data_IF_373787608401
#
_entry.id   IF_373787608401
#
_cell.length_a   1.000
_cell.length_b   1.000
_cell.length_c   1.000
_cell.angle_alpha   90.00
_cell.angle_beta   90.00
_cell.angle_gamma   90.00
#
_symmetry.space_group_name_H-M   'P 1'
#
loop_
_entity.id
_entity.type
_entity.pdbx_description
1 polymer ?
#
# COMPACT_ATOMS: atom_id res chain seq x y z
N UNK A 1 2.04 -12.00 -15.92
CA UNK A 1 2.54 -11.16 -16.80
C UNK A 1 4.08 -10.29 -15.97
N UNK A 2 5.07 -10.30 -16.34
CA UNK A 2 6.45 -10.70 -15.34
C UNK A 2 7.24 -9.91 -16.59
N UNK A 3 7.53 -8.80 -16.42
CA UNK A 3 9.87 -8.48 -16.77
C UNK A 3 10.84 -9.04 -15.82
N UNK A 4 10.85 -10.45 -16.22
CA UNK A 4 11.58 -10.96 -14.85
C UNK A 4 12.77 -10.91 -15.33
N UNK A 5 13.47 -10.67 -16.42
CA UNK A 5 14.70 -9.97 -16.76
C UNK A 5 14.89 -8.90 -16.50
N UNK A 6 13.92 -8.02 -16.41
CA UNK A 6 14.16 -6.31 -16.14
C UNK A 6 14.89 -5.87 -17.74
N UNK A 7 14.26 -6.34 -18.79
CA UNK A 7 14.32 -6.05 -19.52
C UNK A 7 13.97 -4.30 -19.83
N UNK A 8 12.61 -3.93 -19.32
CA UNK A 8 11.73 -2.79 -19.67
C UNK A 8 11.91 -2.46 -18.39
N UNK A 9 11.87 -3.06 -17.39
CA UNK A 9 11.25 -2.68 -15.60
C UNK A 9 12.43 -2.12 -14.96
N UNK A 10 12.38 -1.13 -14.08
CA UNK A 10 13.78 -0.37 -13.26
C UNK A 10 12.85 -0.13 -12.18
N UNK A 11 14.06 0.01 -10.90
CA UNK A 11 13.58 0.26 -9.56
C UNK A 11 14.08 1.30 -9.17
N UNK A 12 14.06 2.68 -8.95
CA UNK A 12 14.96 3.47 -7.93
C UNK A 12 14.75 4.27 -6.45
N UNK A 13 15.29 4.41 -5.91
CA UNK A 13 15.32 5.02 -4.63
C UNK A 13 15.18 6.50 -4.90
N UNK A 14 14.00 7.01 -4.68
CA UNK A 14 13.71 8.79 -4.75
C UNK A 14 13.54 9.50 -3.64
N UNK A 15 13.18 8.80 -2.36
CA UNK A 15 13.53 9.67 -1.12
C UNK A 15 14.54 8.23 -0.26
N UNK A 16 14.71 8.74 0.84
CA UNK A 16 15.56 8.08 1.94
C UNK A 16 16.26 8.94 2.81
N UNK A 17 14.78 8.76 4.05
CA UNK A 17 15.29 9.52 5.07
C UNK A 17 14.61 8.81 5.95
N UNK A 18 14.95 9.13 7.32
CA UNK A 18 14.49 8.38 8.70
C UNK A 18 12.95 8.27 8.91
N UNK A 19 12.22 9.79 8.23
CA UNK A 19 10.96 9.80 8.62
C UNK A 19 10.04 9.03 7.44
N UNK A 20 10.54 9.09 6.20
CA UNK A 20 9.93 7.80 4.97
C UNK A 20 10.95 7.58 4.06
N UNK A 21 10.96 6.41 3.21
CA UNK A 21 11.61 5.95 2.04
C UNK A 21 10.34 5.86 0.95
N UNK A 22 11.03 6.51 0.14
CA UNK A 22 9.89 6.49 -1.40
C UNK A 22 10.61 5.36 -2.38
N UNK A 23 10.26 4.67 -2.76
CA UNK A 23 10.98 3.72 -4.27
C UNK A 23 9.71 4.00 -5.02
N UNK A 24 10.53 4.09 -6.57
CA UNK A 24 9.68 4.58 -7.60
C UNK A 24 10.21 3.07 -8.34
N UNK A 25 8.66 2.38 -8.65
CA UNK A 25 9.31 1.50 -10.00
C UNK A 25 7.79 1.43 -11.36
N UNK A 26 9.10 1.53 -12.19
CA UNK A 26 8.17 1.35 -13.72
C UNK A 26 8.45 0.01 -13.89
N UNK A 27 7.47 -0.64 -14.31
CA UNK A 27 6.89 -1.37 -14.99
C UNK A 27 6.50 -1.67 -16.50
N UNK A 28 6.94 -2.91 -17.17
CA UNK A 28 6.40 -3.01 -18.16
C UNK A 28 5.05 -3.92 -18.55
N UNK A 29 3.93 -3.85 -18.97
CA UNK A 29 2.97 -5.21 -18.84
C UNK A 29 3.53 -5.98 -20.42
N UNK A 30 4.31 -7.04 -20.07
CA UNK A 30 4.96 -8.27 -20.96
C UNK A 30 4.22 -9.26 -21.17
N UNK A 31 4.47 -10.33 -21.79
CA UNK A 31 4.03 -11.31 -21.70
C UNK A 31 4.78 -12.54 -21.19
N UNK A 32 5.04 -13.60 -20.99
CA UNK A 32 5.71 -14.95 -20.85
C UNK A 32 6.88 -14.57 -21.93
N UNK A 33 6.59 -14.73 -22.96
CA UNK A 33 7.78 -14.55 -24.05
C UNK A 33 8.38 -13.19 -24.65
N UNK A 34 7.46 -12.56 -23.55
CA UNK A 34 8.30 -11.00 -23.68
C UNK A 34 8.07 -10.11 -24.55
N UNK A 35 6.49 -10.19 -25.54
CA UNK A 35 6.00 -10.15 -26.13
C UNK A 35 5.23 -8.33 -25.23
N UNK A 36 5.03 -7.21 -25.97
CA UNK A 36 4.18 -6.48 -25.46
C UNK A 36 2.93 -7.01 -25.39
N UNK A 37 2.41 -6.31 -24.10
CA UNK A 37 0.80 -6.76 -23.87
C UNK A 37 0.37 -5.32 -24.12
N UNK A 38 -1.19 -5.47 -24.82
CA UNK A 38 -1.61 -4.10 -25.36
C UNK A 38 -1.00 -3.23 -26.13
N UNK A 39 -0.23 -3.38 -27.32
CA UNK A 39 0.73 -2.60 -27.73
C UNK A 39 -0.07 -1.37 -28.85
N UNK A 40 0.41 -0.13 -28.58
CA UNK A 40 -0.32 0.54 -29.41
C UNK A 40 0.15 0.84 -30.54
N UNK A 41 -0.43 1.58 -31.83
CA UNK A 41 -0.14 1.52 -33.31
C UNK A 41 1.23 1.85 -33.25
N UNK A 42 2.43 2.24 -32.27
CA UNK A 42 3.91 2.61 -32.36
C UNK A 42 4.42 1.50 -31.69
N UNK A 43 3.89 0.04 -31.39
CA UNK A 43 4.19 -1.10 -31.09
C UNK A 43 5.03 -0.46 -29.41
N UNK A 44 4.31 0.28 -28.88
CA UNK A 44 4.43 0.17 -27.40
C UNK A 44 3.55 -0.06 -26.68
N UNK A 45 3.97 -0.70 -25.44
CA UNK A 45 2.80 -1.66 -24.61
C UNK A 45 2.62 -0.48 -23.58
N UNK A 46 1.98 -1.70 -22.23
CA UNK A 46 1.70 -0.43 -21.53
C UNK A 46 2.57 -0.24 -20.39
N UNK A 47 2.88 0.74 -19.68
CA UNK A 47 3.56 0.95 -18.77
C UNK A 47 2.47 1.22 -17.21
N UNK A 48 3.47 0.94 -16.13
CA UNK A 48 2.59 1.77 -15.03
C UNK A 48 3.90 1.94 -14.10
N UNK A 49 3.93 2.79 -13.76
CA UNK A 49 4.89 4.02 -12.72
C UNK A 49 4.00 3.54 -11.39
N UNK A 50 4.60 2.80 -10.66
CA UNK A 50 4.50 2.64 -9.01
C UNK A 50 5.39 3.60 -8.37
N UNK A 51 4.64 3.89 -6.96
CA UNK A 51 5.39 4.89 -6.06
C UNK A 51 5.27 4.47 -4.47
N UNK A 52 5.72 3.80 -3.97
CA UNK A 52 5.69 2.65 -2.64
C UNK A 52 6.47 4.20 -1.96
N UNK A 53 5.29 4.40 -1.01
CA UNK A 53 5.86 5.42 0.16
C UNK A 53 5.80 4.40 1.59
N UNK A 54 6.70 4.24 2.08
CA UNK A 54 7.31 3.17 3.30
C UNK A 54 7.00 4.45 4.54
N UNK A 55 6.64 3.90 5.54
CA UNK A 55 6.98 4.66 6.59
C UNK A 55 7.53 3.66 7.95
N UNK A 56 8.04 4.41 9.08
CA UNK A 56 8.98 3.28 10.15
C UNK A 56 7.99 2.34 10.62
N UNK A 57 6.36 2.71 10.77
CA UNK A 57 5.70 1.38 11.64
C UNK A 57 5.29 0.37 10.56
N UNK A 58 6.27 0.17 9.38
CA UNK A 58 5.92 -0.94 8.46
C UNK A 58 4.36 -0.77 7.63
N UNK A 59 4.10 0.48 7.39
CA UNK A 59 2.57 0.74 6.54
C UNK A 59 3.43 1.61 5.63
N UNK A 60 2.88 1.16 4.38
CA UNK A 60 3.46 1.78 3.24
C UNK A 60 1.90 2.07 2.37
N UNK A 61 2.36 3.23 1.43
CA UNK A 61 1.01 3.02 0.16
C UNK A 61 1.73 2.85 -0.91
N UNK A 62 1.11 2.28 -2.02
CA UNK A 62 1.56 1.71 -3.70
C UNK A 62 0.59 2.54 -4.00
N UNK A 63 0.68 3.61 -4.51
CA UNK A 63 0.40 4.40 -6.00
C UNK A 63 0.51 4.36 -7.09
N UNK A 64 -0.24 4.24 -7.79
CA UNK A 64 0.02 3.38 -9.04
C UNK A 64 -0.65 4.51 -10.10
N UNK A 65 0.02 4.66 -11.25
CA UNK A 65 -0.44 5.27 -12.59
C UNK A 65 0.31 4.46 -13.98
N UNK A 66 -0.82 4.06 -14.03
CA UNK A 66 -0.65 3.37 -15.24
C UNK A 66 -1.31 4.11 -16.90
N UNK A 67 -0.85 4.02 -17.96
CA UNK A 67 -0.97 4.81 -19.13
C UNK A 67 -1.86 3.79 -19.67
N UNK A 68 -2.89 4.44 -20.50
CA UNK A 68 -3.82 3.96 -21.37
C UNK A 68 -5.08 3.02 -20.96
N UNK A 69 -4.72 2.93 -19.40
CA UNK A 69 -5.91 2.12 -19.14
C UNK A 69 -7.51 2.14 -19.43
N UNK A 70 -7.56 3.54 -19.57
CA UNK A 70 -9.05 3.82 -19.97
C UNK A 70 -9.49 3.10 -21.04
N UNK A 71 -8.42 2.52 -22.23
CA UNK A 71 -8.89 1.78 -23.32
C UNK A 71 -8.97 0.05 -22.60
N UNK A 72 -9.01 -0.12 -21.62
CA UNK A 72 -9.19 -1.10 -20.93
C UNK A 72 -10.04 -1.45 -19.27
N UNK A 73 -11.36 -1.10 -19.40
CA UNK A 73 -11.64 -0.84 -18.36
C UNK A 73 -12.07 -1.96 -17.59
N UNK A 74 -11.70 -3.07 -17.27
CA UNK A 74 -11.58 -4.06 -16.80
C UNK A 74 -10.68 -4.62 -16.45
N UNK A 75 -9.93 -3.84 -15.66
CA UNK A 75 -8.85 -4.03 -14.94
C UNK A 75 -9.17 -4.44 -13.50
N UNK A 76 -8.47 -5.96 -13.53
CA UNK A 76 -8.86 -6.87 -11.89
C UNK A 76 -7.13 -6.36 -11.57
N UNK A 77 -7.02 -5.88 -9.93
CA UNK A 77 -5.92 -5.95 -9.25
C UNK A 77 -5.66 -6.96 -8.38
N UNK A 78 -5.10 -8.15 -8.89
CA UNK A 78 -5.23 -9.26 -8.06
C UNK A 78 -3.56 -9.18 -8.00
N UNK A 79 -3.77 -8.88 -6.10
CA UNK A 79 -2.03 -8.48 -5.35
C UNK A 79 -2.47 -9.29 -3.69
N UNK A 80 -1.38 -10.12 -3.47
CA UNK A 80 -1.49 -10.63 -2.54
C UNK A 80 0.34 -10.54 -2.54
N UNK A 81 1.05 -10.06 -1.46
CA UNK A 81 2.15 -10.30 -1.43
C UNK A 81 2.72 -11.06 -0.33
N UNK A 82 3.24 -12.16 -0.27
CA UNK A 82 3.90 -12.96 0.78
C UNK A 82 4.73 -12.85 0.90
N UNK A 83 5.06 -12.35 2.20
CA UNK A 83 6.51 -11.21 2.30
C UNK A 83 6.48 -13.05 3.58
N UNK A 84 7.59 -13.53 2.80
CA UNK A 84 7.97 -15.22 4.24
C UNK A 84 9.48 -14.85 5.00
N UNK A 85 9.37 -15.53 5.56
CA UNK A 85 11.24 -15.09 6.14
C UNK A 85 11.80 -15.54 5.10
N UNK A 86 13.48 -15.31 5.52
CA UNK A 86 14.33 -16.46 4.93
C UNK A 86 14.23 -17.37 5.27
N UNK A 87 14.48 -18.36 4.41
CA UNK A 87 14.54 -20.00 3.95
C UNK A 87 13.35 -20.48 4.05
N UNK A 88 11.88 -19.57 4.08
CA UNK A 88 10.48 -20.23 4.45
C UNK A 88 10.07 -20.37 2.98
N UNK A 89 8.96 -21.03 2.49
CA UNK A 89 8.00 -20.82 1.16
C UNK A 89 7.02 -20.60 1.84
N UNK A 90 6.34 -19.73 1.06
CA UNK A 90 4.57 -19.52 0.81
C UNK A 90 4.06 -20.62 1.37
N UNK A 91 4.09 -21.75 1.47
CA UNK A 91 3.12 -23.38 1.39
C UNK A 91 3.65 -23.51 3.19
N UNK A 92 4.98 -22.95 3.56
CA UNK A 92 4.81 -23.29 5.01
C UNK A 92 4.69 -22.28 5.84
N UNK A 93 4.21 -21.11 5.31
CA UNK A 93 3.66 -19.96 5.66
C UNK A 93 2.28 -20.05 5.55
N UNK A 94 1.75 -20.02 4.68
CA UNK A 94 0.01 -19.52 4.68
C UNK A 94 -0.55 -20.93 5.02
N UNK A 95 -1.94 -20.62 6.01
CA UNK A 95 -2.51 -21.50 6.74
C UNK A 95 -3.99 -21.80 5.57
N UNK A 96 -4.82 -22.44 6.08
CA UNK A 96 -6.03 -23.02 5.40
C UNK A 96 -7.43 -22.03 5.30
N UNK A 97 -7.04 -21.21 6.20
CA UNK A 97 -8.07 -20.07 6.25
C UNK A 97 -7.03 -18.94 5.90
N UNK A 98 -6.95 -18.57 4.52
CA UNK A 98 -6.04 -18.17 4.44
C UNK A 98 -6.08 -16.75 4.34
N UNK A 99 -7.47 -16.29 4.73
CA UNK A 99 -7.60 -14.61 4.22
C UNK A 99 -8.51 -14.48 5.47
N UNK A 100 -8.84 -13.07 6.00
CA UNK A 100 -10.07 -12.26 6.75
C UNK A 100 -9.64 -11.36 5.93
N UNK A 101 -11.08 -10.70 4.90
CA UNK A 101 -11.81 -9.81 4.82
C UNK A 101 -12.23 -9.25 6.43
N UNK A 102 -12.18 -7.85 6.10
CA UNK A 102 -12.54 -6.73 7.36
C UNK A 102 -12.97 -5.66 6.22
N UNK A 103 -14.15 -5.17 7.09
CA UNK A 103 -14.98 -3.65 7.09
C UNK A 103 -14.18 -2.49 7.92
N UNK A 104 -14.47 -1.17 7.44
CA UNK A 104 -14.39 -0.18 8.30
C UNK A 104 -15.24 -0.23 9.58
N UNK A 105 -15.60 -0.96 9.92
CA UNK A 105 -16.17 -1.31 11.34
C UNK A 105 -15.45 -2.42 12.33
N UNK A 106 -14.62 -2.72 11.52
CA UNK A 106 -13.39 -3.84 12.07
C UNK A 106 -14.70 -5.29 12.34
N UNK A 107 -15.79 -5.50 11.56
CA UNK A 107 -16.43 -6.71 11.48
C UNK A 107 -15.31 -7.83 10.49
N UNK A 108 -15.42 -8.75 10.65
CA UNK A 108 -14.29 -9.85 9.70
C UNK A 108 -15.07 -11.04 9.40
N UNK A 109 -14.83 -11.68 8.17
CA UNK A 109 -15.44 -12.91 7.91
C UNK A 109 -13.62 -13.43 7.61
N UNK A 110 -13.98 -14.97 7.54
CA UNK A 110 -12.48 -15.68 7.34
C UNK A 110 -13.01 -16.80 5.90
N UNK A 111 -12.07 -16.76 5.16
CA UNK A 111 -11.85 -17.80 3.88
C UNK A 111 -11.17 -18.87 3.89
N UNK A 112 -11.48 -19.88 4.07
CA UNK A 112 -10.76 -21.68 3.59
C UNK A 112 -10.80 -21.82 2.13
N UNK A 113 -9.44 -22.17 1.75
CA UNK A 113 -8.57 -22.59 0.80
C UNK A 113 -8.48 -24.09 0.69
N UNK A 114 -8.91 -24.71 1.71
CA UNK A 114 -8.12 -26.26 1.83
C UNK A 114 -9.50 -27.27 1.05
N UNK A 115 -10.06 -26.90 0.38
CA UNK A 115 -10.86 -27.69 -0.64
C UNK A 115 -10.88 -27.05 -1.81
N UNK A 116 -11.56 -27.98 -3.09
CA UNK A 116 -11.30 -27.42 -4.08
C UNK A 116 -12.77 -25.63 -4.46
N UNK A 117 -13.45 -25.64 -4.11
CA UNK A 117 -13.54 -24.32 -3.40
C UNK A 117 -13.27 -23.63 -2.57
N UNK A 118 -13.53 -22.57 -2.68
CA UNK A 118 -13.06 -21.04 -1.60
C UNK A 118 -14.38 -21.04 -0.60
N UNK A 119 -14.58 -21.51 0.20
CA UNK A 119 -15.06 -21.14 1.44
C UNK A 119 -15.52 -20.32 2.21
N UNK A 120 -16.40 -19.78 2.75
CA UNK A 120 -16.41 -18.82 3.96
C UNK A 120 -16.81 -19.47 5.24
N UNK A 121 -16.32 -19.20 6.09
CA UNK A 121 -16.16 -19.31 7.40
C UNK A 121 -16.61 -18.60 8.45
N UNK A 122 -17.85 -18.78 9.12
CA UNK A 122 -18.93 -18.42 9.81
C UNK A 122 -19.53 -17.10 8.91
N UNK A 123 -20.59 -16.06 9.69
CA UNK A 123 -21.39 -15.31 9.20
C UNK A 123 -20.63 -13.90 8.06
N UNK A 124 -21.73 -13.64 7.30
CA UNK A 124 -21.09 -12.59 6.02
C UNK A 124 -21.13 -11.50 6.97
N UNK A 125 -20.10 -10.16 6.71
CA UNK A 125 -19.97 -8.97 6.91
C UNK A 125 -21.00 -8.36 6.20
N UNK A 126 -21.29 -7.01 6.83
CA UNK A 126 -21.73 -6.25 5.77
C UNK A 126 -20.94 -4.93 5.18
N UNK A 127 -21.28 -4.48 4.52
CA UNK A 127 -20.73 -3.34 3.44
C UNK A 127 -19.45 -3.52 3.17
N UNK A 128 -18.32 -2.92 2.74
CA UNK A 128 -17.30 -2.51 1.99
C UNK A 128 -16.44 -3.55 2.37
N UNK A 129 -15.99 -4.58 1.97
CA UNK A 129 -14.51 -5.48 2.96
C UNK A 129 -13.74 -4.85 1.93
N UNK A 130 -13.15 -3.75 2.72
CA UNK A 130 -11.72 -2.86 1.76
C UNK A 130 -10.75 -3.40 2.32
N UNK A 131 -10.66 -3.74 3.67
CA UNK A 131 -9.51 -5.15 4.10
C UNK A 131 -9.52 -6.24 3.96
N UNK A 132 -8.32 -6.84 3.50
CA UNK A 132 -7.65 -8.43 3.36
C UNK A 132 -6.79 -8.17 4.04
N UNK A 133 -6.17 -9.03 4.86
CA UNK A 133 -5.74 -9.70 5.64
C UNK A 133 -5.44 -11.01 5.57
N UNK A 134 -3.80 -11.65 5.39
CA UNK A 134 -3.07 -12.89 5.25
C UNK A 134 -2.93 -13.27 6.16
N UNK A 135 -3.79 -14.42 6.43
CA UNK A 135 -3.42 -15.24 7.46
C UNK A 135 -2.32 -16.12 7.55
N UNK A 136 -0.97 -15.80 8.39
CA UNK A 136 -0.16 -16.32 7.92
C UNK A 136 0.69 -17.08 9.76
N UNK A 137 1.23 -17.73 9.32
CA UNK A 137 2.41 -18.16 10.80
C UNK A 137 3.22 -17.89 10.80
N UNK A 138 3.39 -16.60 10.88
CA UNK A 138 4.54 -15.96 10.69
C UNK A 138 4.03 -14.62 11.77
N UNK A 139 5.00 -14.19 12.79
CA UNK A 139 4.32 -13.45 13.53
C UNK A 139 4.04 -12.08 12.99
N UNK A 140 4.43 -11.75 12.03
CA UNK A 140 3.75 -9.75 11.42
C UNK A 140 3.33 -10.66 10.05
N UNK A 141 2.06 -10.19 9.90
CA UNK A 141 1.09 -10.69 8.61
C UNK A 141 0.99 -9.49 7.67
N UNK A 142 1.15 -9.91 6.51
CA UNK A 142 0.23 -9.01 5.76
C UNK A 142 -0.95 -8.53 5.56
N UNK A 143 -1.32 -7.30 5.23
CA UNK A 143 -2.73 -6.96 5.39
C UNK A 143 -2.77 -5.20 3.72
N UNK A 144 -3.97 -5.48 3.21
CA UNK A 144 -3.91 -4.13 2.54
C UNK A 144 -5.40 -3.63 2.13
N UNK A 145 -5.69 -2.66 2.32
CA UNK A 145 -6.41 -1.67 2.45
C UNK A 145 -6.61 -0.53 1.37
N UNK A 146 -8.17 -1.26 0.57
CA UNK A 146 -8.77 -0.32 -0.70
C UNK A 146 -9.13 0.79 0.06
N UNK A 147 -8.82 1.82 -0.89
CA UNK A 147 -9.95 3.19 -1.27
C UNK A 147 -11.34 2.80 -0.52
N UNK A 148 -12.32 4.04 -0.35
CA UNK A 148 -13.64 3.89 0.18
C UNK A 148 -13.88 3.88 -1.48
N UNK A 149 -15.38 2.44 -1.41
CA UNK A 149 -15.67 2.21 -2.70
C UNK A 149 -14.88 1.18 -3.27
N UNK A 150 -13.82 0.76 -2.58
CA UNK A 150 -13.35 -0.44 -3.29
C UNK A 150 -13.20 -1.72 -2.51
N UNK A 151 -13.57 -2.96 -2.57
CA UNK A 151 -13.72 -4.21 -1.67
C UNK A 151 -13.04 -5.11 -2.10
N UNK A 152 -12.61 -6.21 -1.65
CA UNK A 152 -11.85 -7.34 -1.39
C UNK A 152 -12.95 -8.25 -1.52
N UNK A 153 -12.69 -9.31 -2.79
CA UNK A 153 -13.28 -10.81 -2.57
C UNK A 153 -12.42 -11.95 -2.96
N UNK A 154 -12.79 -12.74 -1.90
CA UNK A 154 -11.69 -14.04 -2.19
C UNK A 154 -11.97 -14.58 -3.85
N UNK A 155 -10.63 -14.72 -4.17
CA UNK A 155 -10.10 -15.62 -5.40
C UNK A 155 -11.28 -16.97 -5.21
N UNK A 156 -12.20 -17.23 -5.89
CA UNK A 156 -13.08 -18.22 -6.16
C UNK A 156 -12.76 -19.37 -7.43
N UNK A 157 -11.88 -18.79 -7.83
CA UNK A 157 -11.75 -19.91 -8.77
C UNK A 157 -11.49 -20.19 -10.02
N UNK A 158 -10.96 -20.25 -10.82
CA UNK A 158 -11.09 -21.15 -11.73
C UNK A 158 -10.99 -22.76 -11.60
N UNK A 159 -11.83 -23.64 -12.13
CA UNK A 159 -11.61 -24.86 -11.94
C UNK A 159 -10.02 -25.70 -12.10
N UNK A 160 -9.27 -24.89 -12.34
CA UNK A 160 -7.72 -25.05 -12.61
C UNK A 160 -7.30 -24.53 -11.37
N UNK A 161 -7.13 -23.42 -10.75
CA UNK A 161 -7.03 -23.16 -9.55
C UNK A 161 -6.88 -24.26 -8.21
N UNK A 162 -6.06 -24.92 -8.16
CA UNK A 162 -6.50 -26.01 -6.92
C UNK A 162 -5.37 -25.35 -5.98
N UNK A 163 -5.72 -25.54 -4.39
CA UNK A 163 -4.61 -25.62 -3.47
C UNK A 163 -3.87 -26.97 -4.15
N UNK A 164 -2.65 -26.93 -4.19
CA UNK A 164 -1.46 -27.70 -4.24
C UNK A 164 -1.35 -28.05 -2.62
N UNK A 165 -1.13 -29.70 -2.59
CA UNK A 165 -1.33 -29.93 -1.38
C UNK A 165 -0.44 -29.13 -0.32
N UNK A 166 -0.94 -29.04 0.88
CA UNK A 166 -0.46 -27.71 1.49
C UNK A 166 -1.36 -25.94 1.53
N UNK A 167 -1.47 -25.83 0.63
CA UNK A 167 -2.38 -24.48 0.56
C UNK A 167 -1.45 -23.51 -0.90
N UNK A 168 -0.46 -24.23 -1.39
CA UNK A 168 -0.21 -23.25 -2.05
C UNK A 168 -1.23 -23.36 -3.36
N UNK A 169 -1.63 -22.06 -4.08
CA UNK A 169 -2.27 -22.18 -5.22
C UNK A 169 -1.47 -22.40 -6.77
N UNK A 170 -1.49 -23.64 -7.01
CA UNK A 170 -1.24 -23.90 -8.09
C UNK A 170 -2.23 -23.34 -9.56
N UNK A 171 -1.34 -21.88 -10.21
CA UNK A 171 -2.18 -21.69 -11.24
C UNK A 171 -1.55 -22.45 -12.50
N UNK A 172 -2.20 -23.46 -13.36
CA UNK A 172 -1.69 -23.82 -14.92
C UNK A 172 -1.54 -22.36 -15.72
N UNK A 173 -1.76 -21.43 -15.12
CA UNK A 173 -1.66 -20.31 -16.05
C UNK A 173 -0.34 -19.45 -16.06
N UNK A 174 -0.06 -19.14 -16.59
CA UNK A 174 1.45 -18.62 -16.91
C UNK A 174 1.69 -17.17 -16.21
N UNK A 175 0.38 -16.65 -15.24
CA UNK A 175 0.26 -15.46 -14.72
C UNK A 175 1.32 -15.35 -13.40
N UNK A 176 1.66 -16.23 -12.83
CA UNK A 176 2.14 -16.55 -11.49
C UNK A 176 3.10 -17.57 -11.41
N UNK A 177 4.16 -18.13 -12.31
CA UNK A 177 4.92 -18.40 -12.80
C UNK A 177 6.27 -17.79 -11.88
N UNK A 178 6.36 -17.01 -11.54
CA UNK A 178 7.47 -16.05 -10.99
C UNK A 178 8.17 -16.64 -9.23
N UNK A 179 7.24 -17.14 -8.77
CA UNK A 179 7.35 -17.37 -7.17
C UNK A 179 8.76 -17.31 -7.16
N UNK A 180 9.51 -18.43 -7.23
CA UNK A 180 10.61 -19.07 -6.52
C UNK A 180 11.66 -19.09 -6.98
N UNK A 181 12.11 -18.94 -8.11
CA UNK A 181 12.98 -19.22 -9.42
C UNK A 181 13.70 -17.97 -9.76
N UNK A 182 15.09 -17.92 -9.10
CA UNK A 182 16.39 -17.16 -9.26
C UNK A 182 15.65 -16.60 -10.91
N UNK A 183 15.97 -15.22 -10.68
CA UNK A 183 16.08 -14.70 -12.62
C UNK A 183 17.42 -15.15 -13.40
N UNK A 184 16.89 -16.48 -13.79
CA UNK A 184 17.82 -16.78 -14.64
C UNK A 184 17.52 -16.35 -16.30
N UNK A 185 16.72 -15.77 -16.83
CA UNK A 185 16.07 -15.62 -18.12
C UNK A 185 14.86 -16.91 -18.61
N UNK A 186 14.91 -17.81 -17.59
CA UNK A 186 13.95 -19.14 -18.03
C UNK A 186 12.48 -18.69 -17.80
N UNK A 187 11.61 -19.10 -17.89
CA UNK A 187 9.73 -18.97 -17.69
C UNK A 187 9.84 -20.18 -17.08
N UNK A 188 9.43 -19.82 -15.82
CA UNK A 188 9.26 -21.50 -15.12
C UNK A 188 7.60 -21.79 -15.83
N UNK A 189 8.18 -22.46 -15.91
CA UNK A 189 6.98 -23.72 -16.43
C UNK A 189 6.04 -23.87 -14.92
N UNK A 190 4.92 -23.70 -14.65
CA UNK A 190 3.85 -24.03 -13.46
C UNK A 190 4.07 -25.29 -13.05
N UNK A 191 4.83 -26.26 -13.03
CA UNK A 191 4.41 -27.51 -12.22
C UNK A 191 5.14 -27.46 -11.18
N UNK A 192 6.64 -26.85 -10.87
CA UNK A 192 6.91 -27.24 -9.70
C UNK A 192 7.28 -26.10 -9.07
N UNK A 193 6.54 -24.97 -8.14
CA UNK A 193 5.81 -23.99 -8.08
C UNK A 193 4.69 -23.78 -7.66
N UNK A 194 4.83 -23.37 -6.17
CA UNK A 194 3.41 -22.83 -5.48
C UNK A 194 3.66 -21.34 -5.61
N UNK A 195 2.55 -21.03 -6.53
CA UNK A 195 2.13 -19.75 -6.96
C UNK A 195 1.55 -19.26 -5.51
N UNK A 196 1.57 -18.98 -4.28
CA UNK A 196 0.45 -18.46 -3.89
C UNK A 196 0.08 -17.23 -4.36
N UNK A 197 -0.03 -16.91 -4.83
CA UNK A 197 -0.46 -15.42 -5.79
C UNK A 197 -1.52 -14.55 -5.59
N UNK A 198 -2.66 -15.31 -5.73
CA UNK A 198 -4.01 -15.16 -5.56
C UNK A 198 -4.77 -15.29 -4.54
N UNK A 199 -4.95 -14.91 -3.34
CA UNK A 199 -5.66 -15.30 -2.29
C UNK A 199 -7.06 -14.45 -2.28
N UNK A 200 -7.05 -12.97 -3.15
CA UNK A 200 -7.85 -12.05 -2.99
C UNK A 200 -7.96 -11.76 -4.33
N UNK A 201 -8.84 -10.99 -4.98
CA UNK A 201 -9.18 -9.61 -5.97
C UNK A 201 -9.86 -8.37 -5.14
N UNK A 202 -8.96 -7.52 -5.43
CA UNK A 202 -9.52 -5.87 -4.92
C UNK A 202 -10.07 -5.44 -6.86
N UNK A 203 -11.42 -5.27 -5.99
CA UNK A 203 -12.29 -4.40 -7.22
C UNK A 203 -12.63 -3.49 -6.48
N UNK A 204 -12.68 -2.02 -7.30
CA UNK A 204 -12.43 -0.84 -6.81
C UNK A 204 -12.08 0.29 -7.98
N UNK A 205 -12.37 1.38 -7.08
CA UNK A 205 -12.21 2.84 -8.44
C UNK A 205 -10.86 2.86 -8.31
N UNK A 206 -10.99 2.71 -9.69
CA UNK A 206 -9.50 3.47 -10.81
C UNK A 206 -10.52 5.01 -11.25
N UNK A 207 -8.98 5.67 -10.89
CA UNK A 207 -9.51 7.24 -11.08
C UNK A 207 -8.94 7.10 -12.52
N UNK A 208 -9.49 8.15 -13.55
CA UNK A 208 -8.88 8.32 -14.63
C UNK A 208 -8.73 10.07 -14.76
N UNK A 209 -7.43 9.76 -14.83
CA UNK A 209 -6.32 11.72 -14.79
C UNK A 209 -7.12 11.97 -16.29
N UNK A 210 -7.11 13.67 -16.16
CA UNK A 210 -7.05 14.20 -16.92
C UNK A 210 -7.11 14.17 -19.00
N UNK A 211 -4.99 13.06 -18.78
CA UNK A 211 -4.42 12.86 -19.17
C UNK A 211 -4.77 11.76 -20.25
N UNK A 212 -5.73 10.66 -19.81
CA UNK A 212 -5.81 9.35 -19.59
C UNK A 212 -5.41 8.19 -19.45
N UNK A 213 -4.38 8.68 -18.25
CA UNK A 213 -4.18 7.49 -17.61
C UNK A 213 -5.46 7.38 -15.97
N UNK A 214 -4.69 6.09 -15.62
CA UNK A 214 -5.67 5.71 -14.83
C UNK A 214 -4.35 5.87 -13.86
N UNK A 215 -5.24 5.86 -12.13
CA UNK A 215 -4.34 6.20 -10.89
C UNK A 215 -5.24 4.61 -10.14
N UNK A 216 -5.08 4.29 -9.48
CA UNK A 216 -4.91 3.57 -7.67
C UNK A 216 -4.23 3.65 -7.16
N UNK A 217 -4.13 3.57 -6.13
CA UNK A 217 -3.28 3.81 -4.60
C UNK A 217 -4.27 2.40 -3.34
N UNK A 218 -3.54 1.85 -2.66
CA UNK A 218 -3.83 1.34 -1.81
C UNK A 218 -2.54 1.35 -0.07
N UNK A 219 -3.52 1.03 0.71
CA UNK A 219 -2.38 0.72 1.74
C UNK A 219 -2.23 -0.60 2.15
N UNK A 220 -0.84 -0.97 2.36
CA UNK A 220 -0.13 -2.19 2.76
C UNK A 220 0.58 -1.93 3.61
N UNK A 221 0.79 -3.17 4.44
CA UNK A 221 1.82 -2.75 6.06
C UNK A 221 2.13 -4.43 6.31
N UNK A 222 2.73 -4.77 7.05
CA UNK A 222 2.81 -5.68 8.38
C UNK A 222 2.74 -5.37 9.91
N UNK A 223 2.01 -6.45 10.22
CA UNK A 223 1.41 -6.03 11.80
C UNK A 223 1.31 -7.32 12.18
N UNK A 224 1.25 -7.18 13.52
CA UNK A 224 1.04 -8.03 14.64
C UNK A 224 -0.32 -8.17 15.55
N UNK A 225 -0.74 -7.04 15.19
CA UNK A 225 -2.25 -6.86 15.15
C UNK A 225 -3.22 -7.60 14.73
N UNK A 226 -4.45 -7.99 15.03
CA UNK A 226 -5.51 -9.12 14.57
C UNK A 226 -6.61 -8.09 13.45
N UNK A 227 -7.36 -8.54 11.99
CA UNK A 227 -7.46 -7.95 11.45
C UNK A 227 -8.56 -6.92 11.80
N UNK A 228 -9.15 -7.15 13.10
CA UNK A 228 -10.43 -6.32 13.56
C UNK A 228 -9.57 -5.13 14.10
N UNK A 229 -8.32 -5.33 14.73
CA UNK A 229 -7.71 -4.01 15.32
C UNK A 229 -7.38 -3.40 14.34
N UNK A 230 -7.03 -3.10 12.90
CA UNK A 230 -6.71 -2.59 11.82
C UNK A 230 -7.82 -1.21 11.74
N UNK A 231 -9.04 -1.57 12.29
CA UNK A 231 -10.03 -0.25 11.89
C UNK A 231 -9.82 0.86 12.05
N UNK A 232 -8.50 1.60 13.07
CA UNK A 232 -8.36 2.45 13.09
C UNK A 232 -7.65 3.27 12.11
N UNK A 233 -6.75 2.32 11.55
CA UNK A 233 -6.33 2.61 10.66
C UNK A 233 -6.52 2.61 9.48
N UNK A 234 -7.69 1.76 8.98
CA UNK A 234 -8.04 2.38 7.96
C UNK A 234 -8.96 3.25 8.07
N UNK A 235 -9.70 3.89 8.98
CA UNK A 235 -10.54 4.83 8.82
C UNK A 235 -9.44 6.22 8.81
N UNK A 236 -8.44 6.04 9.53
CA UNK A 236 -7.76 7.13 9.29
C UNK A 236 -7.39 7.56 7.82
N UNK A 237 -6.57 6.82 7.43
CA UNK A 237 -5.81 6.76 5.97
C UNK A 237 -7.20 6.65 4.91
N UNK A 238 -8.11 6.12 5.16
CA UNK A 238 -10.03 6.82 4.10
C UNK A 238 -10.78 7.92 4.72
N UNK A 239 -10.48 8.28 5.84
CA UNK A 239 -11.23 9.29 6.88
C UNK A 239 -9.78 10.26 7.46
N UNK A 240 -9.12 11.24 6.64
CA UNK A 240 -8.18 11.34 7.73
C UNK A 240 -8.67 12.36 8.34
N UNK A 241 -8.11 12.87 9.53
CA UNK A 241 -8.67 13.96 10.02
C UNK A 241 -8.33 15.35 9.61
N UNK A 242 -9.25 16.47 9.56
CA UNK A 242 -9.00 17.54 9.08
C UNK A 242 -8.25 18.30 9.73
N UNK A 243 -7.18 19.61 8.87
CA UNK A 243 -6.22 19.66 9.24
C UNK A 243 -6.69 21.81 9.53
N UNK A 244 -6.69 21.78 10.83
CA UNK A 244 -7.87 23.16 11.36
C UNK A 244 -6.51 24.07 11.71
N UNK A 245 -7.03 25.34 12.47
CA UNK A 245 -6.02 26.83 12.80
C UNK A 245 -4.79 26.82 12.05
N UNK A 246 -4.53 26.47 11.27
CA UNK A 246 -3.35 26.83 11.00
C UNK A 246 -2.74 28.10 10.32
N UNK A 247 -1.47 28.19 10.77
CA UNK A 247 -0.83 29.80 11.31
C UNK A 247 0.61 29.36 11.09
N UNK A 248 1.09 30.09 10.30
CA UNK A 248 2.67 30.27 10.08
C UNK A 248 2.64 28.92 8.60
N UNK A 249 1.69 28.69 8.22
CA UNK A 249 1.86 27.76 7.18
C UNK A 249 0.31 27.77 6.26
N UNK A 250 0.77 27.13 5.07
CA UNK A 250 -0.62 26.46 4.15
C UNK A 250 -0.77 25.33 4.28
N UNK A 251 -2.01 24.81 3.51
CA UNK A 251 -2.09 23.09 4.08
C UNK A 251 -2.84 22.47 2.62
N UNK A 252 -2.77 21.78 2.02
CA UNK A 252 -3.65 21.24 0.93
C UNK A 252 -4.65 20.13 1.50
N UNK A 253 -4.04 19.96 2.70
CA UNK A 253 -4.84 18.91 3.13
C UNK A 253 -4.15 17.05 3.12
N UNK A 254 -4.59 16.45 3.70
CA UNK A 254 -4.16 14.85 3.56
C UNK A 254 -4.00 14.50 2.33
N UNK A 255 -3.04 13.92 1.48
CA UNK A 255 -3.06 13.48 0.60
C UNK A 255 -2.91 11.87 0.65
N UNK A 256 -4.10 10.93 0.48
CA UNK A 256 -4.33 9.76 0.55
C UNK A 256 -2.54 8.59 0.11
N UNK A 257 -2.67 9.75 -1.61
CA UNK A 257 -1.55 8.79 -2.24
C UNK A 257 -0.38 8.44 -1.67
N UNK A 258 0.40 9.42 -0.85
CA UNK A 258 0.91 9.22 0.18
C UNK A 258 0.92 9.31 1.50
N UNK A 259 -0.08 9.08 2.39
CA UNK A 259 -1.06 9.39 3.57
C UNK A 259 0.18 10.26 4.48
N UNK A 260 0.03 11.28 3.75
CA UNK A 260 0.83 12.79 4.65
C UNK A 260 0.30 14.27 4.08
N UNK A 261 0.22 14.98 5.29
CA UNK A 261 -0.60 16.15 5.02
C UNK A 261 0.56 16.80 4.05
N UNK A 262 0.18 17.70 3.38
CA UNK A 262 0.89 18.31 2.12
C UNK A 262 0.91 19.49 3.18
N UNK A 263 2.21 20.64 3.17
CA UNK A 263 2.05 22.25 3.94
C UNK A 263 2.91 22.79 2.83
N UNK A 264 2.95 24.03 2.73
CA UNK A 264 3.38 25.11 2.21
C UNK A 264 3.90 25.99 3.63
N UNK A 265 5.30 26.44 4.00
CA UNK A 265 5.91 26.90 4.98
C UNK A 265 5.94 28.20 4.57
N UNK A 266 5.29 29.75 5.71
CA UNK A 266 5.18 31.02 5.39
C UNK A 266 6.11 31.62 6.42
N UNK A 267 6.05 30.99 7.74
CA UNK A 267 7.08 31.41 8.83
C UNK A 267 7.72 30.69 9.56
N UNK A 268 8.81 31.37 10.47
CA UNK A 268 9.94 29.75 11.18
C UNK A 268 8.75 29.48 12.28
N UNK A 269 8.00 29.39 12.77
CA UNK A 269 6.67 28.49 13.72
C UNK A 269 5.54 28.03 12.94
N UNK A 270 5.29 27.50 12.81
CA UNK A 270 4.30 26.69 12.26
C UNK A 270 3.01 25.97 13.55
N UNK A 271 2.33 26.57 13.67
CA UNK A 271 1.34 25.72 14.29
C UNK A 271 -0.07 25.53 13.98
N UNK A 272 -0.84 23.84 14.24
CA UNK A 272 -2.21 23.90 13.96
C UNK A 272 -2.88 22.83 14.49
N UNK A 273 -4.18 22.45 14.09
CA UNK A 273 -4.87 21.23 14.81
C UNK A 273 -4.79 20.43 13.98
N UNK A 274 -4.87 18.59 14.17
CA UNK A 274 -5.57 17.76 13.35
C UNK A 274 -6.92 17.53 14.52
N UNK A 275 -8.18 17.44 13.85
CA UNK A 275 -9.12 17.22 14.32
C UNK A 275 -9.58 15.61 14.63
N UNK A 276 -8.80 15.22 15.21
CA UNK A 276 -9.02 14.03 15.66
C UNK A 276 -10.56 13.70 16.19
N UNK A 277 -11.19 12.09 15.84
CA UNK A 277 -12.46 11.78 16.56
C UNK A 277 -12.20 10.19 16.46
N UNK A 278 -13.40 9.92 16.56
CA UNK A 278 -13.45 7.86 16.76
C UNK A 278 -13.93 7.32 15.03
N UNK A 279 -14.00 8.37 14.10
CA UNK A 279 -14.64 8.69 12.79
C UNK A 279 -13.34 9.07 11.93
N UNK A 280 -12.85 9.89 12.91
CA UNK A 280 -11.44 10.29 12.14
C UNK A 280 -10.09 10.08 12.86
N UNK A 281 -10.16 9.10 13.20
CA UNK A 281 -8.92 9.47 13.94
C UNK A 281 -7.47 9.32 13.58
N UNK A 282 -6.49 10.56 14.15
CA UNK A 282 -5.03 10.58 14.13
C UNK A 282 -4.14 9.49 14.37
N UNK A 283 -3.73 8.39 13.86
CA UNK A 283 -2.96 7.63 13.68
C UNK A 283 -1.43 8.10 12.76
N UNK A 284 -0.56 7.88 13.14
CA UNK A 284 1.16 8.24 13.15
C UNK A 284 1.11 8.92 11.81
N UNK A 285 0.88 10.06 11.81
CA UNK A 285 0.90 11.29 11.07
C UNK A 285 1.69 11.96 10.49
N UNK A 286 2.20 11.65 8.96
CA UNK A 286 2.72 12.20 8.28
C UNK A 286 3.24 13.45 7.94
N UNK A 287 3.82 14.83 7.78
CA UNK A 287 3.71 15.91 7.16
C UNK A 287 4.97 16.77 6.44
N UNK A 288 4.45 16.66 5.19
CA UNK A 288 5.36 17.11 4.13
C UNK A 288 5.53 18.55 3.89
N UNK A 289 6.41 19.58 4.44
CA UNK A 289 6.51 20.97 4.87
C UNK A 289 7.41 21.16 3.65
N UNK A 290 6.80 21.79 2.57
CA UNK A 290 8.35 22.93 1.10
C UNK A 290 8.22 24.16 2.19
N UNK A 291 9.60 24.82 1.30
CA UNK A 291 9.80 25.80 1.53
C UNK A 291 10.77 26.13 3.33
N UNK A 292 11.01 24.98 3.51
CA UNK A 292 11.46 24.81 4.64
C UNK A 292 13.07 25.71 5.27
N UNK A 293 14.04 26.09 4.16
CA UNK A 293 14.56 27.08 3.71
C UNK A 293 15.92 26.69 4.42
N UNK A 294 16.30 25.56 5.04
CA UNK A 294 17.97 24.97 5.30
C UNK A 294 17.87 23.85 5.37
N UNK A 295 19.11 23.32 5.77
CA UNK A 295 19.33 21.80 6.67
C UNK A 295 19.07 21.17 7.68
N UNK A 296 18.37 22.71 8.93
CA UNK A 296 18.18 22.55 10.06
C UNK A 296 17.01 21.09 10.42
N UNK A 297 17.29 20.53 11.39
CA UNK A 297 16.17 19.68 11.76
C UNK A 297 15.27 20.66 12.75
N UNK A 298 13.79 19.85 12.31
CA UNK A 298 12.61 20.47 13.03
C UNK A 298 12.25 20.43 14.33
N UNK A 299 11.92 20.94 15.08
CA UNK A 299 11.17 21.16 16.51
C UNK A 299 10.21 20.63 16.58
N UNK A 300 9.74 19.78 17.36
CA UNK A 300 8.12 19.46 17.04
C UNK A 300 7.41 19.12 18.52
N UNK A 301 6.45 20.37 18.92
CA UNK A 301 5.61 19.98 20.08
C UNK A 301 4.41 19.28 19.68
N UNK A 302 3.49 18.70 20.37
CA UNK A 302 2.18 18.01 20.36
C UNK A 302 1.45 17.95 21.67
N UNK A 303 0.61 18.75 21.36
CA UNK A 303 -0.32 19.34 22.06
C UNK A 303 0.33 20.17 23.84
N UNK A 304 1.44 20.62 23.28
CA UNK A 304 2.48 21.96 24.23
C UNK A 304 3.62 21.13 24.45
N UNK A 305 3.72 19.42 24.74
CA UNK A 305 4.77 19.20 24.98
C UNK A 305 5.53 18.35 23.97
N UNK A 306 7.37 18.85 24.17
CA UNK A 306 7.98 18.96 23.46
C UNK A 306 8.53 17.95 23.36
N UNK A 307 8.79 17.20 21.61
CA UNK A 307 8.94 15.49 21.05
C UNK A 307 10.79 15.99 20.91
N UNK A 308 11.17 14.63 21.50
CA UNK A 308 13.13 14.31 21.10
C UNK A 308 12.49 13.34 20.13
N UNK A 309 13.62 13.91 18.89
CA UNK A 309 13.92 12.91 17.65
C UNK A 309 14.08 11.36 18.78
N UNK A 310 13.54 10.75 17.40
CA UNK A 310 14.01 8.97 17.81
C UNK A 310 12.73 8.14 17.48
N UNK A 311 12.95 7.17 17.96
CA UNK A 311 11.38 6.00 17.07
C UNK A 311 10.51 6.66 16.95
N UNK A 312 9.66 7.76 17.99
CA UNK A 312 8.47 8.08 17.78
C UNK A 312 8.12 9.24 17.38
N UNK A 313 9.36 9.97 16.71
CA UNK A 313 9.28 11.04 16.09
C UNK A 313 11.01 11.43 14.90
N UNK A 314 10.35 10.98 13.72
CA UNK A 314 11.17 10.69 13.47
C UNK A 314 11.76 12.18 11.78
N UNK A 315 12.17 12.55 11.21
CA UNK A 315 12.51 13.59 10.23
C UNK A 315 13.24 13.22 9.04
N UNK A 316 13.06 13.87 7.90
CA UNK A 316 14.23 13.88 7.22
C UNK A 316 14.15 15.09 5.76
N UNK A 317 15.19 16.07 5.45
CA UNK A 317 14.92 16.60 4.26
C UNK A 317 15.10 16.39 2.73
N UNK A 318 14.14 16.37 2.22
CA UNK A 318 15.00 16.10 1.13
C UNK A 318 15.16 17.72 0.18
N UNK A 319 15.66 17.23 -1.15
CA UNK A 319 15.48 18.80 -1.94
C UNK A 319 14.87 18.25 -2.94
N UNK A 320 13.82 19.05 -3.60
CA UNK A 320 13.30 19.40 -4.90
C UNK A 320 13.94 19.59 -6.19
N UNK A 321 13.53 19.50 -7.13
CA UNK A 321 14.73 19.54 -8.56
C UNK A 321 14.78 21.05 -8.84
N UNK A 322 13.82 21.52 -8.43
CA UNK A 322 13.72 23.44 -8.38
C UNK A 322 14.90 23.84 -7.18
N UNK A 323 15.48 22.95 -6.21
CA UNK A 323 16.30 23.13 -5.17
C UNK A 323 15.35 23.90 -3.56
N UNK A 324 14.20 23.63 -4.23
CA UNK A 324 13.33 23.63 -2.24
C UNK A 324 13.84 22.89 -1.57
N UNK A 325 14.28 23.10 -0.32
CA UNK A 325 13.98 21.89 0.38
C UNK A 325 12.55 21.69 1.18
N UNK A 326 12.42 20.67 1.38
CA UNK A 326 11.06 19.98 2.25
C UNK A 326 11.19 19.19 3.49
N UNK A 327 10.75 19.24 4.20
CA UNK A 327 10.87 19.04 5.56
C UNK A 327 10.07 17.17 5.65
N UNK A 328 10.18 16.39 6.05
CA UNK A 328 9.27 15.16 6.03
C UNK A 328 9.35 14.90 7.41
N UNK A 329 7.94 15.14 8.40
CA UNK A 329 8.19 14.51 9.46
C UNK A 329 7.00 13.21 9.86
N UNK A 330 7.47 12.64 10.41
CA UNK A 330 6.64 11.22 10.74
C UNK A 330 6.55 11.26 12.40
N UNK A 331 5.33 10.72 13.09
CA UNK A 331 4.65 10.85 14.45
C UNK A 331 4.17 9.29 14.71
N UNK A 332 5.15 8.79 15.35
CA UNK A 332 4.33 7.92 16.21
C UNK A 332 2.97 8.23 16.74
N UNK A 333 1.88 8.19 16.53
CA UNK A 333 0.57 9.11 17.37
C UNK A 333 -0.66 8.31 17.40
N UNK A 334 -1.14 7.98 18.27
CA UNK A 334 -2.55 7.64 18.21
C UNK A 334 -3.71 8.96 19.05
N UNK A 335 -4.61 9.24 18.52
CA UNK A 335 -5.26 9.70 19.24
C UNK A 335 -7.04 9.95 18.47
N UNK A 336 -8.03 9.74 19.47
CA UNK A 336 -9.71 9.97 19.08
C UNK A 336 -10.12 11.37 19.39
N UNK A 337 -9.24 12.05 19.81
CA UNK A 337 -9.12 13.27 20.24
C UNK A 337 -8.59 14.47 19.31
N UNK A 338 -9.16 15.92 19.10
CA UNK A 338 -8.22 16.87 19.07
C UNK A 338 -6.58 16.76 19.13
N UNK A 339 -5.84 17.32 18.04
CA UNK A 339 -4.55 17.50 18.66
C UNK A 339 -3.54 18.80 18.34
N UNK A 340 -2.69 19.35 19.03
CA UNK A 340 -2.76 20.90 18.54
C UNK A 340 -0.60 20.47 18.21
N UNK A 341 -0.76 20.88 17.24
CA UNK A 341 1.52 20.71 16.65
C UNK A 341 1.84 21.92 16.59
N UNK A 342 2.97 22.52 16.85
CA UNK A 342 3.75 23.53 16.63
C UNK A 342 5.09 22.85 16.23
N UNK A 343 5.08 23.30 14.76
CA UNK A 343 6.52 22.61 14.50
C UNK A 343 7.70 24.26 13.71
N UNK A 344 8.88 24.20 14.60
CA UNK A 344 9.70 25.34 14.24
C UNK A 344 10.98 24.83 14.37
#
# INVERSE_FOLDING_TARGET
MSDKMCRYSHVRLIENTDARVVVHWRNASVGIGYEWLWPDRNGWGLWTDEYWYIYPDAVSVRYQVSGRMAEYPETQSQQNELLNQPGTRPEDNVVPESITLANMDGQTEQWDYSSSRTVRKGASISGEKNLVYLNLRSKYKHFNIGQTGSFWVPYSQWDSMRLAPGFSHYNAWSHYPVGLLPSDGTVATGRDRTSSSCLGTLNGRHHLLKDGRMEAYNLYGLTDLRAADLRALNRSWNFPPAIVDLNGCESTGCDQRQKAYGMTRKSERLSFGLNGSEENPILNPCFVIRGWGGPFPARLKIGGQAQVPGPDFRQGIIRDTDGTETMVIWVRQRSFQPLKYEIY
#
